data_IF_526677009128
#
_entry.id   IF_526677009128
#
_cell.length_a   1.000
_cell.length_b   1.000
_cell.length_c   1.000
_cell.angle_alpha   90.00
_cell.angle_beta   90.00
_cell.angle_gamma   90.00
#
_symmetry.space_group_name_H-M   'P 1'
#
loop_
_entity.id
_entity.type
_entity.pdbx_description
1 polymer ?
#
# COMPACT_ATOMS: atom_id res chain seq x y z
N UNK A 1 -4.97 8.39 -6.31
CA UNK A 1 -6.24 9.37 -5.82
C UNK A 1 -5.77 9.81 -5.00
N UNK A 2 -5.43 11.48 -5.29
CA UNK A 2 -5.52 12.06 -4.40
C UNK A 2 -6.52 12.74 -2.99
N UNK A 3 -6.76 12.46 -1.93
CA UNK A 3 -7.27 12.79 -1.25
C UNK A 3 -6.76 14.44 -1.10
N UNK A 4 -7.98 15.04 -1.50
CA UNK A 4 -8.02 16.53 -2.33
C UNK A 4 -7.52 16.90 -0.76
N UNK A 5 -5.99 17.43 0.01
CA UNK A 5 -5.60 18.60 1.44
C UNK A 5 -7.25 19.09 1.92
N UNK A 6 -8.15 19.85 1.61
CA UNK A 6 -8.89 20.19 1.97
C UNK A 6 -9.96 18.82 2.42
N UNK A 7 -10.47 17.81 1.91
CA UNK A 7 -11.02 16.65 2.93
C UNK A 7 -10.51 16.22 3.86
N UNK A 8 -9.04 16.32 3.53
CA UNK A 8 -8.17 15.48 4.90
C UNK A 8 -8.47 16.26 6.50
N UNK A 9 -9.10 17.80 6.14
CA UNK A 9 -8.78 18.53 7.16
C UNK A 9 -10.03 18.19 7.64
N UNK A 10 -11.29 18.68 7.21
CA UNK A 10 -12.51 18.34 7.37
C UNK A 10 -12.63 17.13 8.01
N UNK A 11 -11.97 15.70 7.80
CA UNK A 11 -12.32 14.67 8.56
C UNK A 11 -11.38 14.80 9.86
N UNK A 12 -10.21 15.88 10.33
CA UNK A 12 -9.91 15.62 11.36
C UNK A 12 -10.40 16.49 12.53
N UNK A 13 -11.23 17.81 11.95
CA UNK A 13 -12.18 18.54 12.64
C UNK A 13 -13.46 17.53 13.04
N UNK A 14 -13.84 16.48 12.71
CA UNK A 14 -15.43 15.53 12.53
C UNK A 14 -14.29 14.79 14.30
N UNK A 15 -13.46 14.34 13.78
CA UNK A 15 -12.64 13.40 14.55
C UNK A 15 -12.29 14.06 15.52
N UNK A 16 -12.16 15.28 15.85
CA UNK A 16 -11.74 16.13 17.00
C UNK A 16 -12.78 16.32 17.92
N UNK A 17 -14.37 16.72 17.42
CA UNK A 17 -15.05 16.48 18.04
C UNK A 17 -15.69 15.21 18.14
N UNK A 18 -15.44 13.98 18.47
CA UNK A 18 -15.74 12.36 18.60
C UNK A 18 -14.52 11.88 19.66
N UNK A 19 -13.61 12.42 19.31
CA UNK A 19 -12.18 12.24 20.48
C UNK A 19 -11.29 13.12 20.12
N UNK A 20 -11.30 14.22 21.30
CA UNK A 20 -10.50 15.32 21.68
C UNK A 20 -8.90 14.89 21.61
N UNK A 21 -8.62 13.99 22.17
CA UNK A 21 -6.87 13.34 22.38
C UNK A 21 -6.52 12.45 21.45
N UNK A 22 -7.74 11.57 20.50
CA UNK A 22 -7.17 10.80 19.35
C UNK A 22 -6.72 12.23 18.80
N UNK A 23 -7.31 13.00 18.31
CA UNK A 23 -7.37 13.90 17.38
C UNK A 23 -6.22 14.94 18.06
N UNK A 24 -5.63 14.79 18.76
CA UNK A 24 -4.43 16.19 19.58
C UNK A 24 -3.39 14.71 19.08
N UNK A 25 -3.58 13.50 19.76
CA UNK A 25 -2.25 12.69 19.44
C UNK A 25 -1.93 12.61 17.83
N UNK A 26 -3.23 12.82 16.78
CA UNK A 26 -2.61 12.44 15.59
C UNK A 26 -2.01 13.84 15.19
N UNK A 27 -2.32 15.14 15.72
CA UNK A 27 -2.13 16.59 15.45
C UNK A 27 -0.56 16.94 15.33
N UNK A 28 -0.10 15.76 16.49
CA UNK A 28 1.45 15.79 16.84
C UNK A 28 2.34 15.32 15.78
N UNK A 29 1.68 14.21 15.30
CA UNK A 29 2.61 13.71 13.88
C UNK A 29 2.42 14.64 12.85
N UNK A 30 3.66 14.87 12.39
CA UNK A 30 3.96 15.65 11.02
C UNK A 30 3.41 15.02 9.81
N UNK A 31 2.16 16.11 9.21
CA UNK A 31 1.12 15.42 7.91
C UNK A 31 1.81 15.13 6.88
N UNK A 32 3.21 15.18 6.43
CA UNK A 32 3.51 14.54 5.76
C UNK A 32 3.97 12.78 6.15
N UNK A 33 3.70 12.65 7.35
CA UNK A 33 4.18 10.89 7.47
C UNK A 33 2.90 10.10 7.73
N UNK A 34 1.42 11.03 7.95
CA UNK A 34 0.42 10.73 8.54
C UNK A 34 -0.69 9.39 7.51
N UNK A 35 0.00 9.80 6.02
CA UNK A 35 -1.40 8.99 5.53
C UNK A 35 -0.44 8.92 3.90
N UNK A 36 -0.54 7.57 3.26
CA UNK A 36 0.32 7.14 2.29
C UNK A 36 -0.48 8.30 0.92
N UNK A 37 -1.39 9.10 1.02
CA UNK A 37 -2.56 10.01 0.36
C UNK A 37 -2.12 11.43 0.68
N UNK A 38 -1.31 11.41 1.86
CA UNK A 38 -0.58 13.07 2.11
C UNK A 38 0.77 13.12 1.91
N UNK A 39 1.27 12.66 0.81
CA UNK A 39 2.58 12.56 1.03
C UNK A 39 3.24 13.68 0.01
N UNK A 40 2.47 14.55 -0.62
CA UNK A 40 2.27 15.85 -1.34
C UNK A 40 3.18 15.30 -2.52
N UNK A 41 3.40 14.15 -2.97
CA UNK A 41 4.15 14.00 -4.15
C UNK A 41 5.27 13.12 -3.88
N UNK A 42 5.91 13.07 -2.53
CA UNK A 42 6.94 12.52 -1.86
C UNK A 42 6.72 11.32 -1.51
N UNK A 43 7.32 10.18 -2.07
CA UNK A 43 7.15 9.00 -1.56
C UNK A 43 8.23 8.71 -0.10
N UNK A 44 7.45 9.46 0.50
CA UNK A 44 8.20 8.85 1.94
C UNK A 44 7.82 7.47 2.45
N UNK A 45 8.05 6.63 1.77
CA UNK A 45 8.08 4.64 2.09
C UNK A 45 9.29 4.03 1.21
N UNK A 46 9.36 3.25 2.15
CA UNK A 46 10.25 2.26 1.97
C UNK A 46 9.37 1.21 1.35
N UNK A 47 8.83 1.60 0.25
CA UNK A 47 7.72 0.96 -0.83
C UNK A 47 8.10 0.93 -2.33
N UNK A 48 9.88 0.79 -2.35
CA UNK A 48 10.56 0.96 -3.70
C UNK A 48 10.62 -0.84 -4.08
N UNK A 49 9.70 -1.56 -3.82
CA UNK A 49 9.57 -2.77 -4.69
C UNK A 49 8.03 -2.86 -4.51
N UNK A 50 7.51 -2.08 -6.05
CA UNK A 50 5.95 -2.41 -6.39
C UNK A 50 5.83 -4.05 -6.61
N UNK A 51 4.51 -4.45 -6.27
CA UNK A 51 4.14 -5.72 -6.45
C UNK A 51 4.70 -6.21 -7.92
N UNK A 52 4.51 -5.64 -9.04
CA UNK A 52 4.60 -5.47 -10.42
C UNK A 52 6.38 -5.66 -10.66
N UNK A 53 6.92 -4.64 -9.84
CA UNK A 53 8.19 -5.15 -9.79
C UNK A 53 9.18 -6.58 -9.25
N UNK A 54 8.01 -6.81 -8.41
CA UNK A 54 8.39 -8.11 -7.63
C UNK A 54 8.01 -9.27 -8.42
N UNK A 55 6.91 -9.29 -8.75
CA UNK A 55 6.43 -10.31 -10.01
C UNK A 55 7.88 -10.17 -10.92
N UNK A 56 7.58 -8.92 -11.73
CA UNK A 56 8.43 -8.90 -13.42
C UNK A 56 9.82 -9.34 -13.20
N UNK A 57 10.59 -9.29 -11.34
CA UNK A 57 11.91 -9.74 -10.98
C UNK A 57 11.78 -11.28 -10.78
N UNK A 58 10.86 -12.40 -10.26
CA UNK A 58 10.39 -13.64 -10.59
C UNK A 58 10.13 -13.99 -12.13
N UNK A 59 9.14 -13.14 -12.83
CA UNK A 59 9.32 -13.68 -14.52
C UNK A 59 10.39 -13.22 -15.18
N UNK A 60 11.25 -12.49 -15.03
CA UNK A 60 12.62 -12.33 -15.49
C UNK A 60 13.62 -13.87 -15.24
N UNK A 61 13.23 -14.27 -14.44
CA UNK A 61 14.10 -15.67 -13.67
C UNK A 61 13.40 -16.53 -14.61
N UNK A 62 12.20 -16.54 -15.34
CA UNK A 62 11.53 -17.75 -15.56
C UNK A 62 11.84 -17.82 -17.10
N UNK A 63 11.76 -16.84 -17.74
CA UNK A 63 11.83 -16.83 -19.14
C UNK A 63 12.45 -17.95 -19.66
N UNK A 64 12.84 -18.94 -19.42
CA UNK A 64 13.64 -19.93 -20.03
C UNK A 64 12.50 -21.25 -19.41
N UNK A 65 11.46 -21.15 -18.82
CA UNK A 65 10.17 -21.78 -18.36
C UNK A 65 9.20 -21.98 -19.82
N UNK A 66 8.71 -22.94 -20.08
CA UNK A 66 7.37 -23.09 -20.61
C UNK A 66 6.28 -22.16 -19.93
N UNK A 67 5.69 -21.15 -20.40
CA UNK A 67 4.38 -20.23 -19.95
C UNK A 67 3.63 -21.11 -18.89
N UNK A 68 3.13 -22.54 -19.86
CA UNK A 68 2.30 -23.64 -19.08
C UNK A 68 2.71 -24.31 -18.03
N UNK A 69 4.20 -24.32 -17.81
CA UNK A 69 4.38 -24.84 -16.74
C UNK A 69 4.94 -23.59 -15.29
N UNK A 70 5.39 -22.30 -15.48
CA UNK A 70 5.29 -21.31 -14.59
C UNK A 70 3.58 -21.23 -14.39
N UNK A 71 2.47 -21.14 -15.15
CA UNK A 71 0.96 -20.96 -15.02
C UNK A 71 0.34 -22.53 -13.69
N UNK A 72 1.12 -23.36 -14.04
CA UNK A 72 0.61 -24.85 -13.59
C UNK A 72 1.10 -24.49 -12.00
N UNK A 73 2.84 -24.63 -11.65
CA UNK A 73 3.21 -24.01 -10.46
C UNK A 73 2.52 -22.89 -9.45
N UNK A 74 2.75 -21.87 -10.68
CA UNK A 74 1.73 -20.82 -9.23
C UNK A 74 0.64 -21.18 -9.42
N UNK A 75 -0.46 -21.92 -9.78
CA UNK A 75 -1.75 -22.16 -9.23
C UNK A 75 -1.61 -23.59 -8.21
N UNK A 76 -0.30 -24.42 -8.64
CA UNK A 76 -0.33 -25.26 -6.95
C UNK A 76 -0.28 -24.76 -5.85
N UNK A 77 0.93 -23.57 -5.78
CA UNK A 77 1.22 -22.84 -4.73
C UNK A 77 0.45 -22.16 -4.05
N UNK A 78 -0.42 -21.48 -4.96
CA UNK A 78 -1.90 -20.66 -4.62
C UNK A 78 -2.66 -21.88 -3.79
N UNK A 79 -2.96 -22.48 -4.58
CA UNK A 79 -4.08 -23.81 -3.90
C UNK A 79 -3.30 -24.59 -2.55
N UNK A 80 -2.47 -24.69 -1.99
CA UNK A 80 -1.67 -25.05 -0.79
C UNK A 80 -1.49 -23.71 -0.12
N UNK A 81 -1.43 -22.04 -0.33
CA UNK A 81 -1.22 -21.31 0.25
C UNK A 81 -2.73 -20.67 1.05
N UNK A 82 -3.79 -21.09 0.19
CA UNK A 82 -4.75 -20.45 0.38
C UNK A 82 -6.08 -21.35 0.34
N UNK A 83 -5.77 -22.83 0.95
CA UNK A 83 -7.03 -23.81 1.22
C UNK A 83 -8.11 -23.42 1.70
N UNK A 84 -9.38 -23.54 0.89
CA UNK A 84 -10.80 -23.96 1.33
C UNK A 84 -11.00 -23.54 2.48
#
# INVERSE_FOLDING_TARGET
>A
YEIMKGRFHDMLEILGSTNEVGAQYLSNIPFDQWTQSYDGGLRYGHMTSNLAECINSIFKGTRHFLITSVVKETYFHLVELFPK
#
